data_IF_151848739629
#
_entry.id   IF_151848739629
#
_cell.length_a   1.000
_cell.length_b   1.000
_cell.length_c   1.000
_cell.angle_alpha   90.00
_cell.angle_beta   90.00
_cell.angle_gamma   90.00
#
_symmetry.space_group_name_H-M   'P 1'
#
loop_
_entity.id
_entity.type
_entity.pdbx_description
1 polymer ?
#
# COMPACT_ATOMS: atom_id res chain seq x y z
N UNK A 1 -7.55 7.89 0.29
CA UNK A 1 -6.49 9.32 0.16
C UNK A 1 -5.74 9.17 -0.94
N UNK A 2 -4.58 8.87 -1.34
CA UNK A 2 -3.93 9.07 -2.60
C UNK A 2 -4.74 8.90 -4.04
N UNK A 3 -5.95 7.76 -3.77
CA UNK A 3 -6.02 7.71 -4.85
C UNK A 3 -7.43 8.31 -5.46
N UNK A 4 -7.54 9.43 -4.77
CA UNK A 4 -8.82 10.36 -4.96
C UNK A 4 -8.01 11.88 -5.82
N UNK A 5 -6.87 11.50 -6.21
CA UNK A 5 -6.31 12.74 -6.65
C UNK A 5 -6.16 12.03 -8.45
N UNK A 6 -6.51 12.92 -9.26
CA UNK A 6 -6.77 12.96 -10.70
C UNK A 6 -5.63 12.27 -11.56
N UNK A 7 -4.71 13.08 -11.22
CA UNK A 7 -3.03 12.71 -11.40
C UNK A 7 -2.62 11.71 -11.44
N UNK A 8 -3.19 10.83 -10.01
CA UNK A 8 -2.11 9.70 -9.78
C UNK A 8 -2.21 8.57 -10.60
N UNK A 9 -1.39 8.23 -11.24
CA UNK A 9 -1.31 7.39 -12.27
C UNK A 9 -1.19 5.44 -11.78
N UNK A 10 -0.75 5.60 -11.12
CA UNK A 10 -0.05 4.29 -10.07
C UNK A 10 0.04 4.73 -8.82
N UNK A 11 -0.39 3.87 -7.74
CA UNK A 11 0.26 3.34 -6.55
C UNK A 11 0.58 2.17 -6.03
N UNK A 12 1.78 1.96 -5.46
CA UNK A 12 2.60 0.65 -5.20
C UNK A 12 2.56 0.77 -3.46
N UNK A 13 1.60 -0.45 -2.93
CA UNK A 13 1.45 -0.56 -1.46
C UNK A 13 2.61 -1.63 -1.16
N UNK A 14 3.23 -1.25 -0.53
CA UNK A 14 4.27 -2.54 -0.04
C UNK A 14 3.66 -2.97 1.39
N UNK A 15 3.53 -4.20 2.05
CA UNK A 15 3.27 -4.75 3.08
C UNK A 15 4.00 -5.75 3.26
N UNK A 16 4.76 -5.72 4.62
CA UNK A 16 5.06 -7.12 4.72
C UNK A 16 3.99 -8.76 5.09
N UNK A 17 2.89 -8.25 5.67
CA UNK A 17 1.95 -8.85 6.18
C UNK A 17 0.95 -9.47 5.16
N UNK A 18 0.44 -10.28 4.44
CA UNK A 18 -0.08 -10.68 3.07
C UNK A 18 -1.84 -10.82 3.97
N UNK A 19 -1.92 -10.83 5.48
CA UNK A 19 -3.26 -10.96 6.07
C UNK A 19 -4.01 -9.86 6.00
N UNK A 20 -3.04 -8.59 6.15
CA UNK A 20 -3.15 -7.06 6.22
C UNK A 20 -3.82 -6.74 4.74
N UNK A 21 -3.40 -7.41 3.69
CA UNK A 21 -3.71 -7.25 2.41
C UNK A 21 -4.83 -7.50 1.73
N UNK A 22 -5.00 -8.86 2.51
CA UNK A 22 -6.12 -9.79 1.99
C UNK A 22 -7.49 -8.94 3.47
N UNK A 23 -6.84 -8.59 4.04
CA UNK A 23 -8.59 -8.24 5.25
C UNK A 23 -8.68 -6.90 4.47
N UNK A 24 -7.58 -5.93 3.48
CA UNK A 24 -7.86 -4.91 3.30
C UNK A 24 -8.99 -4.63 2.02
N UNK A 25 -9.00 -6.11 1.45
CA UNK A 25 -9.66 -6.40 0.16
C UNK A 25 -10.83 -7.06 0.33
N UNK A 26 -10.90 -7.89 1.17
CA UNK A 26 -12.20 -8.96 1.34
C UNK A 26 -12.87 -8.84 2.91
N UNK A 27 -12.62 -8.37 3.85
CA UNK A 27 -13.58 -7.66 4.86
C UNK A 27 -14.10 -6.83 4.72
N UNK A 28 -15.57 -6.92 4.71
CA UNK A 28 -16.51 -5.75 4.64
C UNK A 28 -15.94 -4.93 5.12
N UNK A 29 -16.37 -4.58 6.41
CA UNK A 29 -16.23 -3.40 7.46
C UNK A 29 -14.60 -2.81 6.77
N UNK A 30 -13.72 -3.58 7.10
CA UNK A 30 -11.88 -2.80 6.22
C UNK A 30 -12.14 -2.39 4.33
N UNK A 31 -12.70 -2.99 3.84
CA UNK A 31 -12.56 -2.57 2.40
C UNK A 31 -13.80 -1.85 1.96
N UNK A 32 -14.69 -1.80 3.41
CA UNK A 32 -15.61 -0.36 2.87
C UNK A 32 -14.51 0.52 3.44
N UNK A 33 -14.39 1.00 4.26
CA UNK A 33 -13.17 1.56 5.36
C UNK A 33 -12.54 2.63 4.39
N UNK A 34 -11.70 1.45 3.40
CA UNK A 34 -10.86 1.88 2.88
C UNK A 34 -11.43 2.51 1.33
N UNK A 35 -12.49 2.34 0.98
CA UNK A 35 -13.75 2.89 -0.55
C UNK A 35 -13.24 1.96 -1.15
N UNK A 36 -13.12 0.75 -1.13
CA UNK A 36 -12.36 -0.55 -1.93
C UNK A 36 -10.88 -0.11 -2.91
N UNK A 37 -10.50 0.71 -1.99
CA UNK A 37 -9.10 1.15 -2.87
C UNK A 37 -8.15 -0.15 -3.34
N UNK A 38 -8.05 -1.06 -3.03
CA UNK A 38 -7.34 -2.43 -3.93
C UNK A 38 -8.22 -3.05 -4.70
N UNK A 39 -9.14 -2.90 -5.14
CA UNK A 39 -9.63 -2.52 -6.44
C UNK A 39 -9.37 -2.24 -7.23
N UNK A 40 -9.07 -0.60 -7.42
CA UNK A 40 -8.72 0.09 -8.12
C UNK A 40 -7.48 -0.41 -8.84
N UNK A 41 -7.49 -0.10 -10.47
CA UNK A 41 -6.39 -0.74 -11.60
C UNK A 41 -5.12 -0.10 -11.49
N UNK A 42 -4.91 1.28 -10.52
CA UNK A 42 -3.84 1.86 -10.30
C UNK A 42 -3.00 1.47 -9.67
N UNK A 43 -3.47 0.54 -8.77
CA UNK A 43 -2.95 -0.17 -7.29
C UNK A 43 -2.53 -0.80 -7.38
N UNK A 44 -0.85 -1.39 -7.13
CA UNK A 44 -0.13 -2.78 -6.86
C UNK A 44 0.22 -2.70 -5.41
N UNK A 45 -0.63 -3.76 -5.06
CA UNK A 45 0.11 -4.18 -3.74
C UNK A 45 1.24 -5.58 -3.75
N UNK A 46 2.75 -5.11 -3.42
CA UNK A 46 3.27 -6.32 -3.15
C UNK A 46 4.00 -6.50 -1.36
N UNK A 47 4.00 -8.06 -1.40
CA UNK A 47 4.47 -8.08 0.20
C UNK A 47 5.85 -8.62 0.06
N UNK A 48 5.86 -7.90 1.04
CA UNK A 48 7.34 -7.29 1.01
C UNK A 48 7.55 -6.90 2.47
N UNK A 49 9.42 -6.90 3.06
CA UNK A 49 10.02 -5.52 3.73
C UNK A 49 9.98 -4.88 2.94
N UNK A 50 9.83 -3.71 3.02
CA UNK A 50 9.44 -2.24 2.78
C UNK A 50 11.21 -1.44 1.92
N UNK A 51 12.09 -1.67 3.18
CA UNK A 51 13.48 -1.73 2.61
C UNK A 51 14.32 -2.72 2.24
N UNK A 52 13.99 -3.62 2.69
CA UNK A 52 14.48 -4.75 1.33
C UNK A 52 14.23 -4.39 0.19
N UNK A 53 12.95 -4.08 -0.05
CA UNK A 53 12.07 -3.93 -1.45
C UNK A 53 12.67 -2.95 -2.32
N UNK A 54 12.77 -1.76 -1.32
CA UNK A 54 12.92 -0.25 -1.91
C UNK A 54 14.78 -0.55 -2.21
N UNK A 55 15.59 -1.32 -1.99
CA UNK A 55 17.13 -0.88 -2.35
C UNK A 55 17.02 -1.99 -3.58
N UNK A 56 16.25 -3.19 -3.82
CA UNK A 56 16.32 -3.71 -5.20
C UNK A 56 15.40 -2.85 -6.46
N UNK A 57 14.45 -2.38 -6.00
CA UNK A 57 13.85 -1.38 -6.81
C UNK A 57 14.21 -0.63 -7.70
N UNK A 58 14.12 0.07 -8.59
CA UNK A 58 14.54 0.56 -9.97
C UNK A 58 13.67 2.14 -9.94
N UNK A 59 12.66 1.56 -9.99
CA UNK A 59 11.73 2.52 -10.05
C UNK A 59 11.76 3.90 -9.66
N UNK A 60 11.09 5.50 -10.06
CA UNK A 60 11.01 6.40 -9.65
C UNK A 60 10.06 6.85 -8.92
N UNK A 61 9.39 7.04 -7.83
CA UNK A 61 8.33 7.70 -7.48
C UNK A 61 8.61 9.17 -7.43
N UNK A 62 7.06 9.78 -7.82
CA UNK A 62 7.03 11.27 -7.80
C UNK A 62 7.00 11.87 -5.55
N UNK A 63 6.45 10.85 -4.79
CA UNK A 63 5.79 11.10 -3.54
C UNK A 63 6.15 9.52 -2.94
N UNK A 64 7.04 9.61 -1.96
CA UNK A 64 7.06 8.11 -0.85
C UNK A 64 5.85 8.94 0.44
N UNK A 65 5.17 7.94 0.78
CA UNK A 65 4.35 7.61 2.05
C UNK A 65 4.90 6.74 3.37
N UNK A 66 5.04 7.32 4.30
CA UNK A 66 5.75 6.09 5.13
C UNK A 66 4.73 6.26 6.26
N UNK A 67 3.61 5.02 6.56
CA UNK A 67 2.63 5.12 7.52
C UNK A 67 3.13 3.37 8.65
N UNK A 68 4.35 3.70 8.85
CA UNK A 68 5.12 2.31 9.90
C UNK A 68 4.43 2.90 11.15
N UNK A 69 4.60 1.92 11.76
CA UNK A 69 4.42 1.54 13.61
C UNK A 69 5.79 2.38 14.06
N UNK A 70 5.57 3.27 15.18
CA UNK A 70 6.69 3.45 16.69
C UNK A 70 7.73 2.40 16.16
N UNK A 71 8.87 2.63 15.70
CA UNK A 71 9.83 1.74 15.94
C UNK A 71 9.94 1.51 17.51
N UNK A 72 9.66 1.92 18.15
CA UNK A 72 9.21 1.07 19.92
C UNK A 72 8.82 0.27 19.97
N UNK A 73 7.80 -0.44 18.94
CA UNK A 73 6.91 -1.76 18.93
C UNK A 73 7.89 -3.17 17.80
N UNK A 74 8.83 -3.79 18.79
CA UNK A 74 9.50 -4.99 18.57
C UNK A 74 8.89 -5.90 19.47
#
# INVERSE_FOLDING_TARGET
>A
EVLRYRDVRSVTVVEIDPAVTRLARTDPALSGLNGHAYRDPRLTAVGADAFTWLRADRHRYDVVISDLPDPGFT
#
